data_IF_572879657248
#
_entry.id   IF_572879657248
#
_cell.length_a   1.000
_cell.length_b   1.000
_cell.length_c   1.000
_cell.angle_alpha   90.00
_cell.angle_beta   90.00
_cell.angle_gamma   90.00
#
_symmetry.space_group_name_H-M   'P 1'
#
loop_
_entity.id
_entity.type
_entity.pdbx_description
1 polymer ?
#
# COMPACT_ATOMS: atom_id res chain seq x y z
N UNK A 1 -3.45 -3.83 -13.90
CA UNK A 1 -2.31 -4.78 -14.48
C UNK A 1 -1.77 -4.48 -15.44
N UNK A 2 -2.40 -4.04 -16.51
CA UNK A 2 -1.38 -3.41 -17.66
C UNK A 2 -0.58 -1.83 -17.44
N UNK A 3 -1.02 -1.55 -16.00
CA UNK A 3 -0.14 -0.30 -15.37
C UNK A 3 1.26 -0.79 -14.71
N UNK A 4 1.18 -1.72 -14.28
CA UNK A 4 2.77 -2.30 -13.58
C UNK A 4 3.93 -2.51 -14.26
N UNK A 5 3.79 -2.91 -15.60
CA UNK A 5 4.83 -2.91 -16.67
C UNK A 5 5.26 -1.38 -17.20
N UNK A 6 4.34 -0.92 -17.36
CA UNK A 6 4.16 0.63 -17.71
C UNK A 6 5.10 1.55 -16.67
N UNK A 7 4.79 1.50 -15.41
CA UNK A 7 5.17 2.02 -14.06
C UNK A 7 6.60 1.82 -14.05
N UNK A 8 7.07 0.36 -13.81
CA UNK A 8 8.51 0.00 -13.90
C UNK A 8 9.14 0.63 -14.99
N UNK A 9 9.10 0.32 -16.13
CA UNK A 9 9.49 1.04 -17.48
C UNK A 9 9.52 2.65 -16.89
N UNK A 10 8.48 3.13 -16.95
CA UNK A 10 8.82 4.90 -16.33
C UNK A 10 9.84 4.63 -15.22
N UNK A 11 9.78 4.26 -14.18
CA UNK A 11 10.42 4.63 -13.17
C UNK A 11 12.41 4.38 -13.15
N UNK A 12 12.35 3.18 -14.20
CA UNK A 12 14.03 2.73 -14.74
C UNK A 12 14.51 4.16 -15.60
N UNK A 13 13.62 4.57 -16.60
CA UNK A 13 13.92 5.45 -17.45
C UNK A 13 14.56 6.59 -16.64
N UNK A 14 13.93 7.07 -15.37
CA UNK A 14 14.31 8.17 -14.61
C UNK A 14 15.05 7.66 -13.10
N UNK A 15 15.79 6.69 -13.32
CA UNK A 15 16.04 5.93 -12.19
C UNK A 15 17.21 6.95 -11.37
N UNK A 16 17.51 7.81 -11.89
CA UNK A 16 18.79 9.42 -11.27
C UNK A 16 17.90 9.99 -10.58
N UNK A 17 16.98 10.30 -10.97
CA UNK A 17 16.35 11.59 -10.67
C UNK A 17 14.80 11.56 -10.52
N UNK A 18 13.59 12.36 -10.09
CA UNK A 18 12.26 12.51 -10.22
C UNK A 18 11.74 11.48 -11.14
N UNK A 19 10.83 10.71 -11.22
CA UNK A 19 10.18 10.27 -11.97
C UNK A 19 8.74 10.79 -11.97
N UNK A 20 8.39 11.98 -12.63
CA UNK A 20 7.08 12.72 -12.31
C UNK A 20 6.38 12.00 -13.25
N UNK A 21 6.45 10.93 -14.37
CA UNK A 21 5.76 10.28 -14.80
C UNK A 21 4.88 9.09 -14.22
N UNK A 22 5.75 8.42 -13.63
CA UNK A 22 5.83 7.14 -12.73
C UNK A 22 4.86 7.82 -11.35
N UNK A 23 5.69 8.75 -10.81
CA UNK A 23 4.38 9.19 -9.35
C UNK A 23 2.88 9.18 -10.08
N UNK A 24 2.90 10.07 -10.89
CA UNK A 24 1.80 10.65 -11.85
C UNK A 24 0.59 9.36 -12.14
N UNK A 25 1.46 8.15 -12.92
CA UNK A 25 0.72 7.26 -12.75
C UNK A 25 0.52 5.94 -11.78
N UNK A 26 1.24 6.12 -10.65
CA UNK A 26 0.65 5.79 -9.19
C UNK A 26 0.00 6.35 -8.73
N UNK A 27 -0.05 7.76 -8.54
CA UNK A 27 -1.36 8.65 -8.08
C UNK A 27 -2.11 8.54 -8.77
N UNK A 28 -2.57 8.41 -10.06
CA UNK A 28 -3.98 8.53 -10.79
C UNK A 28 -4.29 6.84 -10.39
N UNK A 29 -3.12 5.88 -10.56
CA UNK A 29 -3.94 4.57 -10.92
C UNK A 29 -4.55 4.55 -9.29
N UNK A 30 -3.62 4.89 -7.87
CA UNK A 30 -4.30 4.60 -6.68
C UNK A 30 -5.50 5.21 -6.01
N UNK A 31 -5.86 6.45 -7.49
CA UNK A 31 -7.28 7.02 -6.92
C UNK A 31 -8.35 6.50 -8.07
N UNK A 32 -8.12 6.10 -8.87
CA UNK A 32 -8.99 5.40 -9.82
C UNK A 32 -9.45 4.21 -9.54
N UNK A 33 -8.63 3.40 -8.58
CA UNK A 33 -9.10 1.94 -8.01
C UNK A 33 -9.93 2.85 -6.84
N UNK A 34 -10.23 3.22 -6.32
CA UNK A 34 -10.56 3.91 -4.78
C UNK A 34 -12.09 4.39 -5.47
N UNK A 35 -12.05 5.04 -7.06
CA UNK A 35 -13.28 5.50 -7.36
C UNK A 35 -13.87 4.32 -7.73
N UNK A 36 -13.55 3.34 -8.50
CA UNK A 36 -14.05 2.48 -9.68
C UNK A 36 -14.71 1.59 -8.25
N UNK A 37 -13.30 1.14 -6.96
CA UNK A 37 -14.56 0.64 -6.04
C UNK A 37 -15.66 1.29 -5.42
N UNK A 38 -15.33 2.74 -5.25
CA UNK A 38 -16.55 3.44 -4.61
C UNK A 38 -17.97 3.79 -5.49
N UNK A 39 -17.73 3.22 -6.98
CA UNK A 39 -18.63 3.58 -7.90
C UNK A 39 -19.74 2.43 -8.75
N UNK A 40 -18.90 1.39 -8.48
CA UNK A 40 -19.23 -0.37 -7.81
C UNK A 40 -20.16 -0.63 -7.15
N UNK A 41 -19.56 -0.65 -5.80
CA UNK A 41 -20.47 -0.33 -4.58
C UNK A 41 -21.95 0.75 -4.64
N UNK A 42 -21.69 1.49 -5.16
CA UNK A 42 -22.45 2.37 -5.17
C UNK A 42 -23.97 2.13 -5.86
N UNK A 43 -23.42 1.63 -7.25
CA UNK A 43 -23.98 0.87 -8.14
C UNK A 43 -24.56 -0.37 -7.90
N UNK A 44 -23.75 -1.04 -7.23
CA UNK A 44 -24.30 -2.45 -6.68
C UNK A 44 -24.07 -3.31 -7.91
N UNK A 45 -22.81 -3.22 -8.71
CA UNK A 45 -21.84 -3.15 -10.12
C UNK A 45 -21.01 -4.00 -9.34
N UNK A 46 -20.72 -5.11 -8.20
CA UNK A 46 -19.56 -5.88 -8.26
C UNK A 46 -19.21 -7.03 -9.15
N UNK A 47 -18.67 -7.03 -9.41
CA UNK A 47 -18.03 -8.98 -10.12
C UNK A 47 -17.32 -9.43 -9.49
N UNK A 48 -17.50 -10.45 -8.98
CA UNK A 48 -16.54 -11.55 -8.34
C UNK A 48 -15.31 -11.38 -8.74
N UNK A 49 -14.95 -11.25 -9.91
CA UNK A 49 -13.17 -11.40 -10.56
C UNK A 49 -12.94 -10.00 -10.05
N UNK A 50 -13.56 -8.79 -10.21
CA UNK A 50 -13.21 -7.32 -9.64
C UNK A 50 -13.26 -7.39 -8.18
N UNK A 51 -13.73 -7.74 -7.31
CA UNK A 51 -13.71 -8.26 -5.77
C UNK A 51 -12.20 -8.25 -5.38
N UNK A 52 -11.54 -9.49 -6.50
CA UNK A 52 -10.85 -9.95 -6.22
C UNK A 52 -9.31 -9.38 -6.42
N UNK A 53 -9.96 -8.99 -7.92
CA UNK A 53 -8.66 -7.94 -9.35
C UNK A 53 -8.13 -6.77 -8.31
N UNK A 54 -9.17 -6.25 -8.54
CA UNK A 54 -8.63 -4.94 -8.09
C UNK A 54 -7.74 -4.45 -7.06
N UNK A 55 -8.24 -5.60 -5.33
CA UNK A 55 -7.27 -5.03 -4.46
C UNK A 55 -6.03 -5.59 -4.55
N UNK A 56 -5.96 -6.66 -5.68
CA UNK A 56 -4.80 -7.30 -5.97
C UNK A 56 -3.59 -6.71 -6.39
N UNK A 57 -4.23 -6.06 -7.60
CA UNK A 57 -3.63 -4.44 -8.39
C UNK A 57 -3.00 -3.55 -7.55
N UNK A 58 -3.42 -3.28 -6.91
CA UNK A 58 -3.23 -1.95 -5.62
C UNK A 58 -2.30 -2.07 -4.87
N UNK A 59 -2.04 -3.85 -3.98
CA UNK A 59 -1.18 -4.13 -3.58
C UNK A 59 -0.04 -4.56 -4.69
N UNK A 60 -0.11 -4.95 -5.59
CA UNK A 60 1.47 -5.28 -6.64
C UNK A 60 1.71 -4.20 -6.83
N UNK A 61 1.02 -2.91 -6.91
CA UNK A 61 1.32 -1.44 -7.69
C UNK A 61 2.04 -0.76 -6.63
N UNK A 62 1.46 -0.71 -5.22
CA UNK A 62 2.50 -0.39 -4.10
C UNK A 62 3.89 -1.28 -3.97
N UNK A 63 3.66 -2.66 -4.14
CA UNK A 63 4.65 -3.68 -3.58
C UNK A 63 5.64 -3.06 -5.18
N UNK A 64 5.81 -3.07 -6.20
CA UNK A 64 6.23 -2.68 -7.17
C UNK A 64 7.30 -1.50 -7.07
N UNK A 65 6.84 -0.42 -6.55
CA UNK A 65 6.84 0.57 -6.36
C UNK A 65 7.80 0.43 -4.97
N UNK A 66 7.33 0.17 -4.20
CA UNK A 66 8.60 -0.01 -2.72
C UNK A 66 9.79 -1.03 -3.20
N UNK A 67 9.92 -2.23 -3.76
CA UNK A 67 10.81 -2.69 -4.07
C UNK A 67 11.51 -2.07 -5.30
N UNK A 68 11.41 -1.24 -6.17
CA UNK A 68 12.16 -0.66 -7.42
C UNK A 68 12.83 0.70 -5.96
N UNK A 69 12.31 1.18 -5.75
CA UNK A 69 12.95 2.36 -4.61
C UNK A 69 13.87 1.67 -3.80
N UNK A 70 13.40 0.73 -3.24
CA UNK A 70 14.88 0.01 -2.32
C UNK A 70 15.96 -0.93 -3.20
N UNK A 71 15.61 -0.97 -4.15
CA UNK A 71 16.31 -1.16 -4.87
C UNK A 71 17.53 0.03 -6.05
N UNK A 72 16.63 0.95 -5.80
CA UNK A 72 17.48 2.68 -6.21
C UNK A 72 18.09 3.25 -5.47
N UNK A 73 17.36 2.68 -4.19
CA UNK A 73 18.18 3.11 -3.03
C UNK A 73 17.96 4.81 -2.57
N UNK A 74 16.64 4.55 -2.75
CA UNK A 74 15.67 5.77 -2.49
C UNK A 74 15.28 5.65 -1.47
N UNK A 75 14.51 4.05 -1.08
CA UNK A 75 14.05 4.06 -0.07
C UNK A 75 14.48 3.19 0.57
N UNK A 76 14.47 2.89 2.29
CA UNK A 76 14.79 2.10 3.45
C UNK A 76 14.31 0.60 2.98
N UNK A 77 15.40 -0.10 3.12
CA UNK A 77 14.91 -1.42 3.43
C UNK A 77 13.84 -1.67 3.92
N UNK A 78 13.50 -1.24 4.96
CA UNK A 78 12.52 -1.20 5.84
C UNK A 78 11.19 -0.72 4.78
N UNK A 79 11.08 -0.50 3.86
CA UNK A 79 9.96 -0.12 2.99
C UNK A 79 9.08 -1.62 2.88
N UNK A 80 10.28 -2.93 2.60
CA UNK A 80 10.05 -4.16 2.58
C UNK A 80 8.93 -4.71 3.89
N UNK A 81 9.28 -4.21 5.00
CA UNK A 81 8.36 -4.10 5.82
C UNK A 81 7.06 -4.24 5.80
N UNK A 82 6.40 -3.40 4.99
CA UNK A 82 4.80 -2.71 4.40
C UNK A 82 4.37 -4.20 3.82
N UNK A 83 5.36 -4.53 2.64
CA UNK A 83 5.15 -5.89 2.31
C UNK A 83 4.60 -6.97 3.24
N UNK A 84 5.59 -7.27 3.86
CA UNK A 84 5.17 -8.07 5.20
C UNK A 84 4.23 -7.85 6.00
N UNK A 85 3.67 -6.87 6.18
CA UNK A 85 2.67 -6.13 7.12
C UNK A 85 1.49 -6.20 6.51
N UNK A 86 1.48 -6.30 5.30
CA UNK A 86 -0.01 -6.22 4.46
C UNK A 86 -0.10 -7.79 4.22
N UNK A 87 0.82 -8.47 3.83
CA UNK A 87 0.70 -10.30 3.81
C UNK A 87 0.08 -10.54 5.29
N UNK A 88 0.90 -10.18 6.00
CA UNK A 88 0.54 -10.80 8.05
C UNK A 88 -1.08 -10.40 7.63
N UNK A 89 -1.26 -9.25 7.64
CA UNK A 89 -2.76 -9.00 7.70
C UNK A 89 -3.36 -9.43 7.20
N UNK A 90 -3.53 -9.73 5.99
CA UNK A 90 -4.40 -10.60 5.00
C UNK A 90 -4.60 -12.32 5.79
N UNK A 91 -3.21 -12.72 5.81
CA UNK A 91 -3.20 -13.91 7.03
C UNK A 91 -4.20 -14.31 7.86
N UNK A 92 -3.78 -13.39 8.57
CA UNK A 92 -4.35 -12.80 9.83
C UNK A 92 -6.20 -12.28 10.00
N UNK A 93 -6.13 -12.05 8.77
CA UNK A 93 -8.06 -12.20 8.32
C UNK A 93 -8.50 -13.30 8.23
N UNK A 94 -7.69 -14.32 7.35
CA UNK A 94 -8.36 -15.54 6.49
C UNK A 94 -8.73 -16.00 7.65
N UNK A 95 -7.49 -16.22 8.65
CA UNK A 95 -7.67 -17.46 10.14
C UNK A 95 -8.61 -17.22 10.92
N UNK A 96 -9.14 -16.04 11.24
CA UNK A 96 -9.78 -15.58 12.26
C UNK A 96 -11.21 -15.22 11.56
N UNK A 97 -11.36 -14.73 10.45
CA UNK A 97 -12.78 -14.90 9.62
C UNK A 97 -13.54 -16.07 9.44
N UNK A 98 -13.08 -17.27 9.86
CA UNK A 98 -13.39 -18.48 9.93
C UNK A 98 -14.55 -18.86 11.35
N UNK A 99 -13.81 -18.47 12.42
CA UNK A 99 -14.05 -17.82 13.49
C UNK A 99 -15.44 -16.94 14.30
N UNK A 100 -15.70 -15.99 13.00
CA UNK A 100 -17.09 -15.31 13.12
C UNK A 100 -16.07 -13.98 13.55
N UNK A 101 -15.00 -13.19 13.85
CA UNK A 101 -14.79 -12.46 14.21
C UNK A 101 -15.04 -11.17 12.76
N UNK A 102 -15.21 -10.35 13.06
CA UNK A 102 -15.77 -9.42 12.35
C UNK A 102 -14.03 -8.39 12.25
N UNK A 103 -13.27 -8.43 11.89
CA UNK A 103 -11.82 -7.05 11.88
C UNK A 103 -12.68 -5.78 11.73
N UNK A 104 -12.99 -5.25 12.90
CA UNK A 104 -13.34 -3.69 12.03
C UNK A 104 -11.36 -3.24 12.40
N UNK A 105 -11.12 -2.68 11.01
CA UNK A 105 -10.21 -1.89 10.82
C UNK A 105 -9.89 -0.68 11.97
N UNK A 106 -8.68 -0.51 12.63
CA UNK A 106 -8.98 0.77 13.25
C UNK A 106 -8.41 2.06 12.70
N UNK A 107 -9.15 3.38 12.79
CA UNK A 107 -9.16 4.44 11.77
C UNK A 107 -7.08 5.09 11.74
N UNK A 108 -6.53 4.33 12.39
CA UNK A 108 -5.16 4.35 12.83
C UNK A 108 -4.30 3.75 11.64
N UNK A 109 -5.01 2.70 11.21
CA UNK A 109 -4.61 1.49 10.01
C UNK A 109 -4.63 2.10 8.57
N UNK A 110 -6.18 2.88 8.78
CA UNK A 110 -6.15 3.40 7.29
C UNK A 110 -5.02 4.39 7.65
N UNK A 111 -5.12 5.93 8.50
CA UNK A 111 -4.39 6.77 7.87
C UNK A 111 -3.17 6.64 7.64
N UNK A 112 -2.64 4.79 8.27
CA UNK A 112 -1.26 4.99 8.19
C UNK A 112 -0.57 4.24 6.80
N UNK A 113 -1.86 3.82 6.18
CA UNK A 113 -1.91 3.06 4.85
C UNK A 113 -1.96 4.26 3.95
N UNK A 114 -2.83 5.27 4.52
CA UNK A 114 -2.57 6.50 3.08
C UNK A 114 -1.54 7.09 3.31
N UNK A 115 -0.93 7.45 4.63
CA UNK A 115 0.15 8.06 4.53
C UNK A 115 1.45 7.11 4.30
N UNK A 116 1.15 6.41 4.22
CA UNK A 116 2.68 5.53 3.49
C UNK A 116 2.60 5.97 1.53
N UNK A 117 1.25 5.38 1.47
CA UNK A 117 1.03 5.64 -0.12
C UNK A 117 1.47 6.97 -0.24
N UNK A 118 1.11 7.84 0.16
CA UNK A 118 1.38 9.29 -0.41
C UNK A 118 2.91 9.52 -0.26
N UNK A 119 3.64 9.08 0.86
CA UNK A 119 5.25 8.74 1.30
C UNK A 119 5.81 8.32 0.26
N UNK A 120 5.23 7.28 -0.26
CA UNK A 120 6.34 6.47 -1.42
C UNK A 120 5.96 7.48 -3.20
N UNK A 121 4.44 7.54 -3.08
CA UNK A 121 4.27 8.79 -4.40
C UNK A 121 5.61 9.84 -4.15
N UNK A 122 5.85 10.63 -3.02
CA UNK A 122 6.29 11.90 -3.00
C UNK A 122 7.86 11.27 -3.13
N UNK A 123 8.24 10.32 -2.30
CA UNK A 123 9.70 9.94 -3.26
C UNK A 123 9.77 9.82 -4.61
N UNK A 124 8.46 8.93 -5.56
CA UNK A 124 8.72 8.78 -6.65
C UNK A 124 8.80 10.36 -7.34
N UNK A 125 8.56 11.37 -7.04
CA UNK A 125 8.52 12.59 -7.46
C UNK A 125 9.19 13.76 -7.09
N UNK A 126 10.79 13.85 -5.47
CA UNK A 126 11.34 14.15 -5.37
C UNK A 126 12.79 13.85 -5.94
N UNK A 127 13.95 14.34 -5.44
CA UNK A 127 15.28 14.03 -5.71
C UNK A 127 15.90 12.65 -4.93
N UNK A 128 16.92 12.10 -5.17
CA UNK A 128 17.54 11.38 -4.29
C UNK A 128 18.24 12.09 -3.45
N UNK A 129 18.08 11.86 -1.86
CA UNK A 129 18.95 12.63 -0.99
C UNK A 129 17.54 13.15 -0.31
N UNK A 130 16.45 13.71 -0.58
CA UNK A 130 15.11 14.62 0.00
C UNK A 130 14.91 14.09 0.59
N UNK A 131 14.77 14.03 2.27
CA UNK A 131 14.82 13.63 3.36
C UNK A 131 13.31 14.12 3.82
N UNK A 132 12.20 14.94 3.87
CA UNK A 132 11.13 15.13 4.14
C UNK A 132 10.15 13.84 3.70
N UNK A 133 9.90 13.56 2.62
CA UNK A 133 9.38 12.40 2.18
C UNK A 133 10.09 10.71 3.27
N UNK A 134 10.95 10.72 3.26
CA UNK A 134 11.43 9.67 4.30
C UNK A 134 11.23 9.87 5.57
N UNK A 135 11.05 11.09 6.23
CA UNK A 135 10.10 11.38 7.42
C UNK A 135 8.63 10.84 7.44
N UNK A 136 8.21 11.09 6.84
CA UNK A 136 6.53 11.18 6.65
C UNK A 136 6.68 9.07 6.23
N UNK A 137 7.15 9.06 5.38
CA UNK A 137 7.68 7.48 5.39
C UNK A 137 8.05 6.59 6.85
N UNK A 138 8.76 6.97 7.38
CA UNK A 138 8.85 6.54 9.36
C UNK A 138 7.70 6.42 9.99
N UNK A 139 7.83 7.55 9.67
CA UNK A 139 6.32 8.02 11.10
C UNK A 139 5.41 7.42 10.55
N UNK A 140 5.08 6.98 9.26
CA UNK A 140 3.63 6.07 8.50
C UNK A 140 4.05 4.89 8.99
N UNK A 141 5.04 4.39 8.32
CA UNK A 141 6.04 2.69 8.58
C UNK A 141 5.09 2.71 10.39
N UNK A 142 5.96 3.32 11.20
CA UNK A 142 5.50 3.29 12.83
C UNK A 142 4.30 2.97 13.19
N UNK A 143 3.39 4.02 12.75
CA UNK A 143 1.81 3.90 12.69
C UNK A 143 1.08 2.90 12.46
N UNK A 144 1.56 2.19 11.08
CA UNK A 144 1.38 0.89 10.59
C UNK A 144 1.58 -0.28 11.05
N UNK A 145 2.48 -0.29 12.34
CA UNK A 145 2.92 -1.28 12.53
C UNK A 145 2.47 -1.29 13.93
N UNK A 146 2.10 0.09 14.35
CA UNK A 146 1.81 -0.19 15.77
C UNK A 146 0.15 -0.62 15.22
N UNK A 147 -0.57 -0.07 14.56
CA UNK A 147 -2.18 -0.77 14.03
C UNK A 147 -1.93 -2.26 13.83
N UNK A 148 -1.45 -2.70 13.09
CA UNK A 148 -0.50 -4.21 13.34
C UNK A 148 -0.54 -4.93 14.54
N UNK A 149 0.20 -4.43 15.52
CA UNK A 149 0.65 -5.29 16.90
C UNK A 149 -0.72 -4.87 17.21
N UNK A 150 -1.50 -3.64 17.47
CA UNK A 150 -2.67 -3.97 18.17
C UNK A 150 -4.15 -4.76 17.84
N UNK A 151 -4.02 -5.01 16.16
CA UNK A 151 -4.99 -5.97 15.91
C UNK A 151 -4.48 -7.36 16.47
N UNK A 152 -3.19 -7.27 16.20
CA UNK A 152 -2.68 -8.84 16.56
C UNK A 152 -3.03 -9.22 18.09
N UNK A 153 -2.97 -8.19 18.77
CA UNK A 153 -3.22 -8.44 20.35
C UNK A 153 -4.49 -8.37 20.56
N UNK A 154 -5.52 -8.14 19.98
CA UNK A 154 -6.94 -8.20 20.13
C UNK A 154 -7.15 -9.43 19.57
N UNK A 155 -6.50 -10.01 18.38
CA UNK A 155 -7.85 -10.92 17.86
C UNK A 155 -6.75 -12.35 19.03
N UNK A 156 -5.79 -12.10 19.34
CA UNK A 156 -5.15 -13.33 20.56
C UNK A 156 -6.16 -13.12 21.63
N UNK A 157 -6.51 -11.94 22.02
CA UNK A 157 -7.47 -12.17 23.40
C UNK A 157 -8.83 -12.73 23.36
N UNK A 158 -9.67 -12.71 21.50
CA UNK A 158 -10.70 -13.13 21.48
C UNK A 158 -10.58 -14.36 20.75
N UNK A 159 -9.98 -14.84 20.59
CA UNK A 159 -9.23 -16.08 20.36
C UNK A 159 -9.33 -17.05 21.56
N UNK A 160 -8.76 -16.41 22.58
CA UNK A 160 -8.67 -17.57 23.92
C UNK A 160 -10.56 -17.47 24.55
#
# INVERSE_FOLDING_TARGET
>A
LVALPVFAILLLADRAGPSWAAGILFGVAGITDQLDGWLARRWNVESEFGKIADPLADRLMIGLAVVMLVVLDRLPWAGLLLLGRDLALIAGYRLVADRGYRFQVNQLGKIATWGLYASVGFVLVTEKGTTWPLVCFWINLGLALLAAAQYVLKARREVR
#
